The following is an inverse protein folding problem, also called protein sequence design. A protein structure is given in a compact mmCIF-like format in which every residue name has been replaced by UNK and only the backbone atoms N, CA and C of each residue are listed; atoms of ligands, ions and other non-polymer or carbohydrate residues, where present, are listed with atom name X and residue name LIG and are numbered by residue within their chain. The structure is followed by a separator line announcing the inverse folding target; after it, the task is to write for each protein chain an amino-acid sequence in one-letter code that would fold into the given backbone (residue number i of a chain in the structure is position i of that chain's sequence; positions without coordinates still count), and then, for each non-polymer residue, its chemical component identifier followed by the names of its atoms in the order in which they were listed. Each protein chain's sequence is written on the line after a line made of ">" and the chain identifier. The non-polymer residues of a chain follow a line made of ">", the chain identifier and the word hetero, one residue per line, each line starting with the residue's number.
data_IF_988062473076
#
_entry.id   IF_988062473076
#
_cell.length_a   1.000
_cell.length_b   1.000
_cell.length_c   1.000
_cell.angle_alpha   90.00
_cell.angle_beta   90.00
_cell.angle_gamma   90.00
#
_symmetry.space_group_name_H-M   'P 1'
#
loop_
_entity.id
_entity.type
_entity.pdbx_description
1 polymer ?
#
# COMPACT_ATOMS: atom_id res chain seq x y z
N UNK A 1 -58.90 -14.36 21.53
CA UNK A 1 -57.37 -14.65 21.44
C UNK A 1 -57.11 -13.21 21.23
N UNK A 2 -56.73 -12.58 22.63
CA UNK A 2 -56.31 -11.15 22.62
C UNK A 2 -54.97 -10.79 22.53
N UNK A 3 -55.16 -9.90 21.03
CA UNK A 3 -53.79 -9.20 20.86
C UNK A 3 -53.28 -8.56 21.90
N UNK A 4 -51.95 -8.79 22.53
CA UNK A 4 -51.27 -8.25 23.28
C UNK A 4 -50.93 -7.02 23.13
N UNK A 5 -51.37 -5.99 22.83
CA UNK A 5 -50.87 -4.36 22.47
C UNK A 5 -49.81 -4.07 23.00
N UNK A 6 -48.47 -4.76 23.20
CA UNK A 6 -47.21 -4.34 23.82
C UNK A 6 -46.87 -2.87 23.40
N UNK A 7 -47.61 -1.60 23.51
CA UNK A 7 -46.36 -0.60 22.88
C UNK A 7 -45.47 -0.55 23.25
N UNK A 8 -44.18 -1.02 23.50
CA UNK A 8 -43.05 -1.02 23.92
C UNK A 8 -42.58 0.02 22.89
N UNK A 9 -42.16 1.47 23.11
CA UNK A 9 -41.08 2.36 22.60
C UNK A 9 -40.22 1.53 22.10
N UNK A 10 -40.04 1.81 20.62
CA UNK A 10 -39.00 1.66 19.71
C UNK A 10 -37.45 1.85 20.52
N UNK A 11 -36.76 0.66 20.36
CA UNK A 11 -35.35 0.24 21.40
C UNK A 11 -34.51 1.96 20.15
N UNK A 12 -33.48 2.52 21.05
CA UNK A 12 -32.54 3.05 20.27
C UNK A 12 -31.61 2.32 19.24
N UNK A 13 -31.35 2.24 18.52
CA UNK A 13 -30.54 1.86 17.67
C UNK A 13 -28.88 1.79 18.54
N UNK A 14 -29.07 2.44 19.21
CA UNK A 14 -27.80 2.23 20.59
C UNK A 14 -27.34 1.15 21.33
N UNK A 15 -29.27 0.52 21.48
CA UNK A 15 -28.85 -0.96 22.19
C UNK A 15 -28.59 -1.97 21.59
N UNK A 16 -28.77 -1.79 19.95
CA UNK A 16 -28.08 -2.69 19.13
C UNK A 16 -26.91 -3.78 19.59
N UNK A 17 -27.00 -5.09 19.34
CA UNK A 17 -25.66 -6.27 20.07
C UNK A 17 -24.97 -5.81 19.21
N UNK A 18 -24.59 -5.65 17.61
CA UNK A 18 -23.53 -5.37 17.14
C UNK A 18 -23.06 -4.06 17.53
N UNK A 19 -23.66 -3.22 18.08
CA UNK A 19 -22.83 -1.99 17.95
C UNK A 19 -22.02 -1.69 19.81
N UNK A 20 -23.02 -2.33 20.77
CA UNK A 20 -22.89 -2.80 21.50
C UNK A 20 -21.62 -3.41 21.80
N UNK A 21 -21.40 -4.97 21.14
CA UNK A 21 -20.29 -5.13 20.45
C UNK A 21 -18.74 -4.60 20.25
N UNK A 22 -19.26 -3.71 19.36
CA UNK A 22 -18.18 -2.55 18.60
C UNK A 22 -17.58 -2.02 19.55
N UNK A 23 -18.88 -1.73 20.46
CA UNK A 23 -17.87 -0.60 21.49
C UNK A 23 -17.12 -1.32 22.60
N UNK A 24 -17.62 -2.54 22.64
CA UNK A 24 -16.59 -3.29 24.15
C UNK A 24 -15.65 -3.93 23.57
N UNK A 25 -15.62 -4.58 22.49
CA UNK A 25 -14.95 -5.73 22.01
C UNK A 25 -13.84 -5.28 20.94
N UNK A 26 -14.56 -4.38 19.92
CA UNK A 26 -13.65 -3.43 18.26
C UNK A 26 -13.72 -2.06 18.75
N UNK A 27 -13.34 -1.24 19.67
CA UNK A 27 -13.40 -0.06 19.82
C UNK A 27 -12.59 0.60 19.02
N UNK A 28 -11.35 -0.23 18.74
CA UNK A 28 -10.38 0.53 17.88
C UNK A 28 -10.80 0.40 16.34
N UNK A 29 -11.94 -0.77 15.92
CA UNK A 29 -12.25 -0.82 14.67
C UNK A 29 -13.39 0.11 14.32
N UNK A 30 -14.13 0.86 15.21
CA UNK A 30 -14.81 1.69 14.95
C UNK A 30 -14.17 2.95 15.10
N UNK A 31 -13.45 3.02 15.90
CA UNK A 31 -12.57 4.94 15.72
C UNK A 31 -12.14 4.95 14.81
N UNK A 32 -11.02 3.57 14.07
CA UNK A 32 -9.88 4.25 13.24
C UNK A 32 -11.22 4.04 11.85
N UNK A 33 -12.72 3.69 11.81
CA UNK A 33 -13.57 3.93 10.55
C UNK A 33 -13.87 5.48 10.51
N UNK A 34 -14.04 5.93 12.07
CA UNK A 34 -14.57 7.25 12.15
C UNK A 34 -13.51 8.34 12.47
N UNK A 35 -12.29 7.44 12.42
CA UNK A 35 -10.76 8.92 12.34
C UNK A 35 -10.93 9.68 10.84
N UNK A 36 -11.89 8.67 9.98
CA UNK A 36 -11.60 9.41 8.57
C UNK A 36 -12.89 10.02 8.37
N UNK A 37 -12.42 11.44 8.72
CA UNK A 37 -13.14 12.52 8.98
C UNK A 37 -13.59 13.18 7.35
N UNK A 38 -13.11 12.75 6.36
CA UNK A 38 -13.18 13.36 5.10
C UNK A 38 -14.79 12.66 4.37
N UNK A 39 -15.19 11.64 5.13
CA UNK A 39 -16.16 10.96 4.22
C UNK A 39 -16.99 10.13 5.32
N UNK A 40 -18.51 10.39 5.34
CA UNK A 40 -19.72 9.48 5.56
C UNK A 40 -19.30 8.57 6.34
N UNK A 41 -19.74 8.23 7.38
CA UNK A 41 -19.28 6.25 8.01
C UNK A 41 -20.38 5.99 8.23
N UNK A 42 -21.14 4.82 7.72
CA UNK A 42 -22.47 3.96 8.11
C UNK A 42 -22.15 2.56 9.06
N UNK A 43 -22.71 2.11 9.50
CA UNK A 43 -23.00 1.56 10.60
C UNK A 43 -23.94 0.61 10.31
N UNK A 44 -24.04 -0.54 9.56
CA UNK A 44 -25.20 -1.52 9.19
C UNK A 44 -25.25 -2.25 10.45
N UNK A 45 -26.88 -2.49 11.00
CA UNK A 45 -26.82 -2.85 11.64
C UNK A 45 -28.03 -4.25 11.59
N UNK A 46 -27.82 -5.67 11.01
CA UNK A 46 -28.88 -6.41 10.80
C UNK A 46 -29.69 -6.50 11.84
N UNK A 47 -31.27 -6.90 11.23
CA UNK A 47 -32.03 -7.09 12.57
C UNK A 47 -31.62 -8.45 13.43
N UNK A 48 -31.44 -8.65 14.76
CA UNK A 48 -31.11 -9.37 15.55
C UNK A 48 -31.85 -10.56 15.31
N UNK A 49 -33.00 -10.78 14.53
CA UNK A 49 -33.82 -12.07 14.14
C UNK A 49 -33.18 -12.68 13.21
N UNK A 50 -32.63 -11.70 12.59
CA UNK A 50 -31.53 -12.78 11.29
C UNK A 50 -29.99 -12.82 11.48
N UNK A 51 -29.84 -12.33 12.29
CA UNK A 51 -28.41 -12.75 13.15
C UNK A 51 -28.30 -14.52 13.64
N UNK A 52 -29.49 -15.38 13.50
CA UNK A 52 -29.76 -16.40 14.38
C UNK A 52 -28.85 -17.04 13.29
N UNK A 53 -27.34 -17.75 13.85
CA UNK A 53 -26.73 -18.94 13.50
C UNK A 53 -25.69 -17.73 12.78
N UNK A 54 -25.66 -16.87 12.95
CA UNK A 54 -23.98 -15.94 11.88
C UNK A 54 -22.97 -15.96 13.31
N UNK A 55 -21.65 -16.31 12.81
CA UNK A 55 -20.67 -16.21 13.68
C UNK A 55 -20.25 -14.53 13.79
N UNK A 56 -20.75 -13.77 14.57
CA UNK A 56 -20.21 -12.28 14.52
C UNK A 56 -18.56 -12.41 14.92
N UNK A 57 -17.49 -12.28 13.76
CA UNK A 57 -16.50 -12.51 14.25
C UNK A 57 -15.92 -10.96 13.49
N UNK A 58 -14.61 -10.24 13.76
CA UNK A 58 -14.00 -9.04 12.84
C UNK A 58 -14.45 -8.84 11.28
N UNK A 59 -14.49 -10.00 10.69
CA UNK A 59 -14.63 -10.38 9.03
C UNK A 59 -16.00 -9.41 8.84
N UNK A 60 -16.94 -10.27 9.54
CA UNK A 60 -18.77 -9.97 9.45
C UNK A 60 -18.72 -8.53 9.83
N UNK A 61 -18.14 -7.79 11.31
CA UNK A 61 -18.08 -6.70 11.38
C UNK A 61 -17.09 -5.43 10.57
N UNK A 62 -16.33 -6.00 9.80
CA UNK A 62 -15.71 -5.13 8.55
C UNK A 62 -16.36 -5.17 7.52
N UNK A 63 -17.47 -5.59 7.67
CA UNK A 63 -18.45 -5.61 5.74
C UNK A 63 -19.37 -5.18 5.82
N UNK A 64 -19.98 -4.89 7.66
CA UNK A 64 -21.01 -4.20 8.18
C UNK A 64 -20.85 -2.27 7.94
N UNK A 65 -19.35 -2.33 8.22
CA UNK A 65 -18.64 -0.71 8.55
C UNK A 65 -18.48 -0.49 7.00
N UNK A 66 -19.18 0.89 6.61
CA UNK A 66 -19.09 1.62 5.18
C UNK A 66 -18.27 2.87 5.29
N UNK A 67 -17.74 3.40 4.95
CA UNK A 67 -17.04 4.46 4.57
C UNK A 67 -17.47 5.01 2.87
N UNK A 68 -17.88 6.36 3.59
CA UNK A 68 -18.45 6.99 2.14
C UNK A 68 -17.20 7.29 0.95
N UNK A 69 -17.81 6.74 -0.50
CA UNK A 69 -16.69 7.16 -1.14
C UNK A 69 -17.06 8.38 -2.11
N UNK A 70 -16.03 9.21 -3.12
CA UNK A 70 -16.29 10.51 -3.73
C UNK A 70 -17.72 10.23 -4.77
N UNK A 71 -17.86 8.91 -4.79
CA UNK A 71 -19.12 9.00 -5.77
C UNK A 71 -20.64 9.04 -4.49
N UNK A 72 -21.05 9.84 -5.07
CA UNK A 72 -22.51 9.97 -4.15
C UNK A 72 -23.58 8.50 -4.21
N UNK A 73 -23.88 8.62 -3.09
CA UNK A 73 -24.46 7.54 -2.64
C UNK A 73 -23.74 6.18 -2.76
N UNK A 74 -22.24 6.00 -2.97
CA UNK A 74 -21.96 4.75 -3.10
C UNK A 74 -20.71 5.04 -1.99
N UNK A 75 -21.13 3.66 -1.02
CA UNK A 75 -20.02 3.39 -0.24
C UNK A 75 -19.14 1.99 -0.44
N UNK A 76 -18.06 1.86 0.20
CA UNK A 76 -17.27 0.93 0.53
C UNK A 76 -16.56 0.34 2.00
N UNK A 77 -17.39 -0.66 2.07
CA UNK A 77 -16.67 -1.57 2.99
C UNK A 77 -15.59 -1.49 3.58
N UNK A 78 -15.12 -1.97 4.89
CA UNK A 78 -13.50 -1.87 5.85
C UNK A 78 -12.90 -3.03 5.04
N UNK A 79 -13.40 -3.89 4.21
CA UNK A 79 -12.94 -4.76 3.33
C UNK A 79 -12.60 -4.42 1.77
N UNK A 80 -12.77 -3.43 1.47
CA UNK A 80 -12.64 -2.77 0.21
C UNK A 80 -13.91 -3.62 -0.88
N UNK A 81 -15.29 -3.55 -0.29
CA UNK A 81 -16.62 -4.36 -0.87
C UNK A 81 -17.49 -3.06 -1.43
N UNK A 82 -18.31 -2.85 -2.30
CA UNK A 82 -19.23 -1.77 -2.26
C UNK A 82 -19.87 -1.87 -2.38
N UNK A 83 -21.07 -0.96 -2.18
CA UNK A 83 -22.85 -0.98 -1.33
C UNK A 83 -23.08 0.42 -1.95
N UNK A 84 -23.83 0.30 -2.62
CA UNK A 84 -24.83 1.44 -3.57
C UNK A 84 -25.70 1.52 -2.43
N UNK A 85 -25.91 2.84 -1.87
CA UNK A 85 -27.55 3.35 -1.68
C UNK A 85 -28.22 3.87 -2.46
N UNK A 86 -29.47 3.01 -2.86
CA UNK A 86 -30.85 3.51 -3.86
C UNK A 86 -32.09 4.00 -2.47
N UNK A 87 -32.18 5.24 -2.18
CA UNK A 87 -32.94 5.53 -1.52
C UNK A 87 -33.32 4.73 -0.32
N UNK A 88 -33.90 3.65 0.29
CA UNK A 88 -34.28 2.59 1.42
C UNK A 88 -33.69 1.32 1.31
N UNK A 89 -33.23 1.12 0.15
CA UNK A 89 -31.71 -0.15 -0.33
C UNK A 89 -30.94 0.39 -0.31
N UNK A 90 -29.76 -0.70 0.20
CA UNK A 90 -28.54 -0.92 -0.15
C UNK A 90 -28.48 -2.26 -0.98
N UNK A 91 -27.64 -2.30 -2.13
CA UNK A 91 -26.76 -3.21 -3.20
C UNK A 91 -25.35 -3.40 -2.93
N UNK A 92 -25.23 -4.21 -2.22
CA UNK A 92 -24.43 -4.71 -2.29
C UNK A 92 -23.74 -5.98 -3.40
N UNK A 93 -22.66 -5.27 -4.41
CA UNK A 93 -22.46 -5.88 -5.51
C UNK A 93 -21.15 -6.34 -5.76
N UNK A 94 -20.30 -5.12 -5.79
CA UNK A 94 -18.52 -5.72 -6.32
C UNK A 94 -17.96 -5.94 -5.08
N UNK A 95 -17.20 -7.06 -5.42
CA UNK A 95 -16.86 -7.90 -3.85
C UNK A 95 -17.43 -8.77 -3.37
N UNK A 96 -18.67 -8.94 -3.57
CA UNK A 96 -19.16 -9.62 -2.54
C UNK A 96 -19.20 -11.21 -3.53
N UNK A 97 -19.44 -12.37 -2.80
CA UNK A 97 -19.94 -13.09 -3.23
C UNK A 97 -21.06 -13.52 -4.28
N UNK A 98 -22.07 -12.95 -3.74
CA UNK A 98 -23.01 -12.52 -4.68
C UNK A 98 -24.04 -10.97 -4.42
N UNK A 99 -24.55 -10.82 -4.97
CA UNK A 99 -25.65 -9.40 -5.18
C UNK A 99 -26.11 -10.02 -4.03
N UNK A 100 -26.13 -9.14 -2.90
CA UNK A 100 -27.26 -8.79 -1.83
C UNK A 100 -28.22 -7.65 -1.58
N UNK A 101 -29.38 -7.37 -1.81
CA UNK A 101 -30.38 -6.30 -1.81
C UNK A 101 -30.74 -6.31 -0.43
N UNK A 102 -30.62 -5.36 0.16
CA UNK A 102 -31.49 -5.23 1.75
C UNK A 102 -31.78 -3.98 2.17
N UNK A 103 -33.35 -4.06 3.09
CA UNK A 103 -33.81 -2.82 2.70
C UNK A 103 -33.65 -2.12 4.09
N UNK A 104 -33.38 -0.82 4.36
CA UNK A 104 -33.39 0.19 5.08
C UNK A 104 -34.59 0.84 5.82
N UNK A 105 -34.51 0.08 7.38
CA UNK A 105 -35.94 -0.34 8.04
C UNK A 105 -35.49 1.20 9.13
N UNK A 106 -34.54 1.68 9.30
CA UNK A 106 -34.41 2.94 9.85
C UNK A 106 -33.02 3.47 10.33
N UNK A 107 -33.10 4.87 9.96
CA UNK A 107 -31.80 5.87 10.52
C UNK A 107 -31.71 5.98 11.70
N UNK A 108 -30.31 6.34 12.30
CA UNK A 108 -30.19 7.13 13.23
C UNK A 108 -28.92 7.45 13.34
N UNK A 109 -28.65 9.28 13.39
CA UNK A 109 -27.61 9.41 13.63
C UNK A 109 -27.21 9.65 15.19
N UNK A 110 -26.08 8.95 15.29
CA UNK A 110 -25.10 8.37 16.88
C UNK A 110 -23.66 9.53 16.87
N UNK A 111 -23.19 9.37 18.02
CA UNK A 111 -22.05 10.25 18.43
C UNK A 111 -21.28 9.14 18.98
N UNK A 112 -20.06 9.22 18.61
CA UNK A 112 -18.95 8.06 19.46
C UNK A 112 -17.54 9.47 19.68
N UNK A 113 -16.42 9.18 20.19
CA UNK A 113 -15.36 9.66 20.45
C UNK A 113 -15.07 9.81 19.13
N UNK A 114 -15.09 9.59 18.25
CA UNK A 114 -14.75 9.66 17.03
C UNK A 114 -15.19 10.38 15.90
N UNK A 115 -16.47 11.31 16.68
CA UNK A 115 -17.23 11.91 15.80
C UNK A 115 -18.50 11.38 15.41
N UNK A 116 -19.54 12.02 14.40
CA UNK A 116 -20.83 11.48 14.33
C UNK A 116 -20.89 10.55 13.24
N UNK A 117 -21.55 9.11 13.37
CA UNK A 117 -22.11 8.56 11.90
C UNK A 117 -23.43 8.15 12.34
N UNK A 118 -23.81 7.46 11.47
CA UNK A 118 -25.27 7.29 11.00
C UNK A 118 -25.22 5.76 11.12
N UNK A 119 -26.36 5.08 12.17
CA UNK A 119 -26.69 3.59 12.41
C UNK A 119 -27.55 3.32 11.28
N UNK A 120 -27.85 2.53 10.71
CA UNK A 120 -28.73 1.74 9.45
C UNK A 120 -29.06 0.54 10.13
N UNK A 121 -30.58 0.40 10.66
CA UNK A 121 -30.87 -1.12 10.44
C UNK A 121 -31.56 -1.56 9.26
N UNK A 122 -30.69 -2.90 9.14
CA UNK A 122 -30.82 -3.44 7.77
C UNK A 122 -31.73 -4.47 7.60
N UNK A 123 -32.53 -5.07 6.85
CA UNK A 123 -33.46 -5.63 6.97
C UNK A 123 -32.69 -7.60 7.05
N UNK A 124 -31.78 -7.75 6.80
CA UNK A 124 -30.42 -8.88 6.74
C UNK A 124 -29.29 -8.48 6.45
N UNK A 125 -28.71 -9.49 6.90
CA UNK A 125 -26.69 -9.27 6.54
C UNK A 125 -26.49 -9.22 5.19
N UNK A 126 -25.19 -8.47 5.10
CA UNK A 126 -24.87 -8.19 3.97
C UNK A 126 -24.29 -9.64 3.53
N UNK A 127 -23.98 -10.13 4.23
CA UNK A 127 -23.10 -11.99 4.02
C UNK A 127 -24.34 -12.96 3.74
N UNK A 128 -24.09 -14.05 2.96
CA UNK A 128 -24.85 -15.01 2.65
C UNK A 128 -25.08 -16.16 4.02
N UNK A 129 -26.41 -16.22 4.11
CA UNK A 129 -26.36 -17.02 5.50
C UNK A 129 -25.27 -18.76 5.12
N UNK A 130 -25.06 -18.81 6.25
CA UNK A 130 -23.95 -20.42 6.12
C UNK A 130 -24.92 -21.60 5.44
N UNK A 131 -24.74 -21.81 4.50
CA UNK A 131 -25.29 -23.10 4.01
C UNK A 131 -25.84 -24.30 4.22
N UNK A 132 -25.96 -23.85 6.02
CA UNK A 132 -26.68 -25.40 7.07
C UNK A 132 -28.27 -25.28 7.06
N UNK A 133 -28.83 -24.29 6.43
CA UNK A 133 -29.96 -23.62 7.40
C UNK A 133 -30.75 -23.18 6.08
N UNK A 134 -30.96 -24.30 4.85
CA UNK A 134 -32.34 -23.94 3.89
C UNK A 134 -33.58 -24.74 4.88
N UNK A 135 -34.55 -23.30 5.39
CA UNK A 135 -35.65 -23.42 5.70
C UNK A 135 -36.18 -24.83 5.03
N UNK A 136 -36.53 -26.00 5.61
CA UNK A 136 -37.57 -27.31 5.57
C UNK A 136 -38.80 -26.96 5.02
N UNK A 137 -39.34 -26.48 3.81
CA UNK A 137 -40.15 -26.02 2.87
C UNK A 137 -40.12 -26.77 1.37
N UNK A 138 -40.75 -27.41 1.57
CA UNK A 138 -41.18 -27.91 -0.08
C UNK A 138 -40.35 -28.85 -0.67
N UNK A 139 -40.40 -29.98 -0.67
CA UNK A 139 -39.03 -31.42 -1.25
C UNK A 139 -39.87 -31.68 -2.87
N UNK A 140 -39.01 -31.26 -3.60
CA UNK A 140 -39.70 -32.22 -4.73
C UNK A 140 -38.81 -34.00 -4.68
N UNK A 141 -39.60 -34.85 -4.86
CA UNK A 141 -39.33 -36.50 -4.45
C UNK A 141 -38.44 -36.74 -6.08
N UNK A 142 -37.28 -37.57 -5.63
CA UNK A 142 -36.61 -38.23 -6.28
C UNK A 142 -35.16 -38.61 -6.37
N UNK A 143 -35.42 -40.09 -6.01
CA UNK A 143 -34.32 -41.13 -5.26
C UNK A 143 -33.61 -41.74 -7.20
N UNK A 144 -32.27 -42.38 -6.99
CA UNK A 144 -31.79 -42.79 -5.60
C UNK A 144 -30.09 -43.38 -6.43
N UNK A 145 -29.93 -43.32 -4.91
CA UNK A 145 -28.22 -44.04 -4.85
C UNK A 145 -27.08 -45.06 -6.26
N UNK A 146 -26.00 -45.04 -5.92
CA UNK A 146 -25.33 -45.89 -6.78
C UNK A 146 -23.80 -45.16 -6.79
N UNK A 147 -22.88 -46.24 -6.38
CA UNK A 147 -22.28 -46.78 -5.97
C UNK A 147 -20.64 -46.98 -5.01
N UNK A 148 -20.62 -47.67 -4.29
CA UNK A 148 -19.60 -47.62 -3.34
C UNK A 148 -17.94 -48.39 -4.50
N UNK A 149 -17.14 -48.01 -5.01
CA UNK A 149 -15.60 -49.13 -5.07
C UNK A 149 -14.66 -48.27 -4.64
N UNK A 150 -14.07 -49.35 -3.83
CA UNK A 150 -12.32 -49.56 -3.37
C UNK A 150 -11.95 -50.43 -4.34
N UNK A 151 -10.73 -50.26 -4.73
CA UNK A 151 -10.08 -51.68 -4.96
C UNK A 151 -8.35 -51.21 -4.20
N UNK A 152 -7.69 -52.54 -3.80
CA UNK A 152 -6.69 -53.09 -2.65
C UNK A 152 -5.59 -52.80 -4.20
N UNK A 153 -4.53 -52.43 -3.19
CA UNK A 153 -3.48 -53.37 -3.78
C UNK A 153 -2.71 -54.33 -4.86
N UNK A 154 -1.62 -53.43 -5.26
CA UNK A 154 -0.66 -54.39 -6.35
C UNK A 154 0.79 -53.88 -5.94
N UNK A 155 1.55 -54.65 -5.31
CA UNK A 155 3.06 -55.09 -5.94
C UNK A 155 3.97 -54.53 -6.00
N UNK A 156 5.22 -54.52 -5.08
CA UNK A 156 6.39 -54.44 -5.04
C UNK A 156 7.08 -54.50 -6.81
N UNK A 157 8.60 -53.90 -6.20
CA UNK A 157 9.81 -54.74 -6.87
C UNK A 157 10.31 -53.18 -7.47
N UNK A 158 11.72 -53.00 -7.81
CA UNK A 158 12.97 -53.44 -6.76
C UNK A 158 14.00 -53.06 -6.61
N UNK A 159 14.55 -53.43 -5.78
CA UNK A 159 15.83 -52.80 -4.89
C UNK A 159 16.99 -52.42 -5.59
N UNK A 160 17.12 -50.84 -6.11
CA UNK A 160 18.30 -50.85 -6.96
C UNK A 160 19.44 -50.12 -5.54
N UNK A 161 20.62 -50.68 -5.84
CA UNK A 161 21.81 -50.72 -5.53
C UNK A 161 22.08 -49.17 -4.82
N UNK A 162 23.22 -49.08 -3.52
CA UNK A 162 23.77 -47.85 -3.47
C UNK A 162 25.01 -47.17 -3.79
N UNK A 163 24.62 -46.37 -5.08
CA UNK A 163 25.82 -46.04 -5.29
C UNK A 163 26.73 -45.15 -4.83
N UNK A 164 27.90 -45.17 -4.66
CA UNK A 164 29.48 -44.61 -4.31
C UNK A 164 29.22 -43.28 -4.05
N UNK A 165 29.85 -42.30 -3.26
CA UNK A 165 29.84 -40.87 -2.66
C UNK A 165 31.00 -40.56 -3.96
N UNK A 166 30.42 -39.48 -4.96
CA UNK A 166 31.16 -38.71 -5.49
C UNK A 166 31.91 -37.56 -4.95
N UNK A 167 33.51 -37.32 -5.60
CA UNK A 167 34.06 -35.89 -4.93
C UNK A 167 33.37 -34.87 -4.24
N UNK A 168 33.85 -34.33 -3.76
CA UNK A 168 32.97 -33.37 -2.71
C UNK A 168 33.90 -32.28 -3.25
N UNK A 169 33.14 -31.16 -3.89
CA UNK A 169 33.95 -30.01 -4.48
C UNK A 169 34.16 -29.35 -3.85
N UNK A 170 34.88 -28.33 -3.65
CA UNK A 170 35.85 -27.52 -2.69
C UNK A 170 34.31 -26.67 -1.76
N UNK A 171 34.88 -26.70 -1.02
CA UNK A 171 33.81 -26.11 0.45
C UNK A 171 34.56 -24.93 0.38
N UNK A 172 33.07 -24.15 -0.03
CA UNK A 172 33.51 -22.50 0.41
C UNK A 172 33.56 -22.18 1.64
N UNK A 173 34.73 -21.30 1.82
CA UNK A 173 34.86 -20.68 3.28
C UNK A 173 33.37 -20.95 4.57
N UNK A 174 33.22 -21.36 5.54
CA UNK A 174 32.11 -21.26 6.55
C UNK A 174 31.91 -20.09 6.71
N UNK A 175 30.82 -19.31 5.88
CA UNK A 175 30.29 -18.12 6.35
C UNK A 175 30.05 -18.05 8.20
N UNK A 176 31.00 -17.35 8.04
CA UNK A 176 31.05 -17.22 9.76
C UNK A 176 29.47 -15.65 10.39
N UNK A 177 28.53 -16.85 11.05
CA UNK A 177 27.45 -16.01 11.61
C UNK A 177 27.34 -14.03 11.35
N UNK A 178 26.29 -14.27 9.99
CA UNK A 178 26.49 -12.52 9.95
C UNK A 178 25.76 -12.33 11.14
N UNK A 179 26.40 -11.19 11.63
CA UNK A 179 25.70 -9.92 12.11
C UNK A 179 23.88 -9.93 12.30
N UNK A 180 23.27 -9.68 13.13
CA UNK A 180 22.07 -9.59 13.22
C UNK A 180 21.68 -8.58 12.71
N UNK A 181 22.61 -7.58 12.92
CA UNK A 181 21.93 -5.75 12.21
C UNK A 181 22.90 -6.01 10.91
N UNK A 182 23.36 -6.45 10.36
CA UNK A 182 24.46 -6.60 8.56
C UNK A 182 22.90 -6.20 7.92
N UNK A 183 22.94 -4.77 7.30
CA UNK A 183 21.50 -4.51 6.61
C UNK A 183 20.89 -5.22 4.99
N UNK A 184 20.66 -5.93 4.96
CA UNK A 184 20.07 -6.92 3.91
C UNK A 184 19.97 -6.19 2.80
N UNK A 185 21.41 -6.91 1.67
CA UNK A 185 21.53 -6.30 0.68
C UNK A 185 19.94 -6.01 -0.27
N UNK A 186 20.16 -5.04 -0.92
CA UNK A 186 19.21 -5.02 -1.88
C UNK A 186 18.74 -5.41 -3.18
N UNK A 187 17.71 -6.81 -2.78
CA UNK A 187 17.49 -7.17 -3.76
C UNK A 187 16.91 -6.76 -4.84
N UNK A 188 17.66 -6.68 -6.30
CA UNK A 188 16.44 -6.59 -7.95
C UNK A 188 15.53 -7.61 -7.89
N UNK A 189 14.78 -7.12 -8.61
CA UNK A 189 13.54 -7.83 -9.02
C UNK A 189 14.14 -9.13 -9.59
N UNK A 190 14.92 -8.89 -10.21
CA UNK A 190 15.52 -10.60 -11.01
C UNK A 190 16.18 -11.90 -9.90
N UNK A 191 16.91 -10.83 -8.65
CA UNK A 191 17.58 -11.67 -7.72
C UNK A 191 16.66 -11.95 -6.27
N UNK A 192 15.12 -11.33 -6.37
CA UNK A 192 14.16 -11.57 -6.35
C UNK A 192 13.51 -12.97 -6.33
N UNK A 193 13.45 -12.75 -7.85
CA UNK A 193 12.51 -14.07 -8.97
C UNK A 193 13.90 -15.45 -8.32
N UNK A 194 15.01 -15.03 -8.33
CA UNK A 194 16.00 -16.32 -8.15
C UNK A 194 15.90 -16.98 -7.09
N UNK A 195 15.84 -15.99 -6.00
CA UNK A 195 15.91 -16.32 -4.65
C UNK A 195 14.40 -17.18 -4.24
N UNK A 196 13.73 -16.92 -4.59
CA UNK A 196 12.59 -17.10 -4.59
C UNK A 196 12.17 -18.99 -5.20
N UNK A 197 12.52 -18.72 -6.85
CA UNK A 197 12.42 -20.22 -7.54
C UNK A 197 13.55 -21.23 -7.00
N UNK A 198 14.56 -20.55 -5.95
CA UNK A 198 15.52 -21.84 -5.33
C UNK A 198 14.85 -22.44 -4.11
N UNK A 199 13.66 -21.67 -3.75
CA UNK A 199 12.85 -22.01 -2.34
C UNK A 199 11.42 -23.12 -3.33
N UNK A 200 11.40 -22.76 -4.32
CA UNK A 200 10.43 -23.57 -5.18
C UNK A 200 11.00 -25.07 -5.34
N UNK A 201 12.61 -24.94 -5.78
CA UNK A 201 12.77 -26.12 -6.40
C UNK A 201 13.66 -27.19 -5.15
N UNK A 202 13.30 -26.68 -4.07
CA UNK A 202 13.23 -27.92 -2.67
C UNK A 202 12.70 -29.17 -2.38
N UNK A 203 12.54 -29.56 -3.59
CA UNK A 203 11.29 -30.61 -3.90
C UNK A 203 9.70 -30.02 -3.34
N UNK A 204 9.07 -31.57 -3.06
CA UNK A 204 7.23 -31.41 -3.09
C UNK A 204 7.04 -30.50 -2.02
N UNK A 205 7.89 -30.10 -0.98
CA UNK A 205 7.10 -29.25 0.14
C UNK A 205 7.09 -27.42 -0.83
N UNK A 206 8.28 -27.36 -1.75
CA UNK A 206 8.29 -26.05 -2.59
C UNK A 206 7.66 -25.90 -3.61
N UNK A 207 7.16 -26.68 -4.41
CA UNK A 207 5.83 -27.11 -5.12
C UNK A 207 4.70 -26.65 -4.47
N UNK A 208 4.86 -27.09 -3.43
CA UNK A 208 3.12 -27.03 -3.16
C UNK A 208 3.30 -25.55 -2.44
N UNK A 209 4.39 -24.93 -1.80
CA UNK A 209 4.29 -23.87 -1.36
C UNK A 209 4.03 -22.48 -2.74
N UNK A 210 5.25 -23.06 -3.77
CA UNK A 210 4.40 -22.18 -4.56
C UNK A 210 3.37 -22.44 -5.21
N UNK A 211 2.61 -22.92 -5.59
CA UNK A 211 1.12 -23.25 -6.01
C UNK A 211 0.31 -22.48 -5.02
N UNK A 212 0.49 -22.37 -3.45
CA UNK A 212 -0.28 -21.59 -2.52
C UNK A 212 -0.26 -20.30 -2.76
N UNK A 213 1.15 -19.90 -3.03
CA UNK A 213 1.51 -18.22 -2.56
C UNK A 213 0.92 -17.61 -4.18
N UNK A 214 0.91 -18.46 -5.59
CA UNK A 214 0.60 -18.22 -6.94
C UNK A 214 -0.79 -17.65 -6.43
N UNK A 215 -1.88 -19.09 -5.97
CA UNK A 215 -3.40 -19.30 -5.78
C UNK A 215 -3.66 -18.01 -4.76
N UNK A 216 -2.86 -17.23 -4.05
CA UNK A 216 -3.24 -16.02 -3.06
C UNK A 216 -3.38 -14.95 -4.02
N UNK A 217 -2.14 -14.65 -4.66
CA UNK A 217 -1.80 -13.79 -5.30
C UNK A 217 -3.00 -13.32 -6.45
N UNK A 218 -2.93 -14.36 -7.01
CA UNK A 218 -4.29 -14.24 -8.27
C UNK A 218 -5.32 -14.60 -7.58
N UNK A 219 -5.91 -14.85 -6.42
CA UNK A 219 -7.22 -14.40 -5.97
C UNK A 219 -7.37 -13.03 -5.33
N UNK A 220 -6.37 -12.17 -4.68
CA UNK A 220 -5.79 -10.94 -4.65
C UNK A 220 -6.24 -9.95 -6.01
N UNK A 221 -5.61 -10.59 -7.00
CA UNK A 221 -5.91 -9.99 -8.43
C UNK A 221 -7.33 -10.20 -9.12
N UNK A 222 -7.80 -11.44 -8.47
CA UNK A 222 -8.88 -11.22 -8.98
C UNK A 222 -10.18 -10.88 -8.22
N UNK A 223 -10.01 -10.21 -7.09
CA UNK A 223 -10.85 -9.95 -6.24
C UNK A 223 -10.89 -8.81 -5.51
N UNK A 224 -9.68 -8.03 -5.60
CA UNK A 224 -9.50 -7.05 -5.09
C UNK A 224 -9.86 -5.30 -6.00
N UNK A 225 -10.34 -5.26 -5.43
CA UNK A 225 -10.95 -3.53 -6.27
C UNK A 225 -9.95 -2.53 -5.95
N UNK A 226 -9.19 -2.06 -7.02
CA UNK A 226 -8.31 -0.74 -6.66
C UNK A 226 -8.85 0.57 -6.89
N UNK A 227 -8.75 1.64 -5.68
CA UNK A 227 -9.55 2.43 -5.96
C UNK A 227 -9.05 3.94 -5.40
N UNK A 228 -8.69 4.92 -6.66
CA UNK A 228 -7.42 5.98 -6.52
C UNK A 228 -7.69 7.04 -4.70
N UNK A 229 -6.85 7.09 -4.23
CA UNK A 229 -6.68 8.11 -3.10
C UNK A 229 -6.86 6.93 -2.21
N UNK A 230 -7.14 5.22 -1.91
CA UNK A 230 -7.24 4.66 -1.09
C UNK A 230 -5.95 4.01 -1.00
N UNK A 231 -4.72 4.75 -0.91
CA UNK A 231 -3.05 3.87 -1.23
C UNK A 231 -3.29 3.40 0.42
N UNK A 232 -3.39 3.67 1.60
CA UNK A 232 -3.52 3.24 2.55
C UNK A 232 -4.45 1.65 2.86
N UNK A 233 -5.37 1.25 2.97
CA UNK A 233 -6.15 0.57 2.36
C UNK A 233 -5.62 -0.84 1.35
N UNK A 234 -5.28 0.00 0.16
CA UNK A 234 -4.11 -0.72 -1.02
C UNK A 234 -3.10 -1.28 0.29
N UNK A 235 -1.97 -0.80 0.91
CA UNK A 235 -0.81 -1.08 1.32
C UNK A 235 -1.26 -2.04 2.48
N UNK A 236 -2.57 -1.61 3.24
CA UNK A 236 -3.00 -2.80 4.10
C UNK A 236 -2.91 -4.06 3.72
N UNK A 237 -3.69 -4.32 2.64
CA UNK A 237 -4.20 -5.23 1.96
C UNK A 237 -3.16 -6.33 1.44
N UNK A 238 -2.02 -5.12 0.71
CA UNK A 238 -0.71 -5.98 0.27
C UNK A 238 -0.06 -6.65 1.43
N UNK A 239 0.16 -5.84 3.04
CA UNK A 239 0.64 -6.58 4.07
C UNK A 239 -0.05 -7.83 3.96
N UNK A 240 -1.64 -7.95 4.28
CA UNK A 240 -2.32 -8.94 4.41
C UNK A 240 -1.99 -10.28 3.58
N UNK A 241 -1.92 -9.65 2.12
CA UNK A 241 -1.54 -10.71 1.35
C UNK A 241 -0.11 -11.16 1.01
N UNK A 242 1.01 -10.11 1.68
CA UNK A 242 2.18 -10.84 1.72
C UNK A 242 2.35 -11.90 3.50
N UNK A 243 1.74 -11.98 4.60
CA UNK A 243 1.46 -12.72 5.28
C UNK A 243 1.01 -13.91 5.15
N UNK A 244 0.06 -13.83 3.97
CA UNK A 244 -0.59 -14.75 3.57
C UNK A 244 -0.24 -16.03 3.02
N UNK A 245 0.97 -15.40 1.37
CA UNK A 245 1.75 -16.39 1.39
C UNK A 245 2.82 -16.89 2.18
N UNK A 246 3.37 -15.80 3.08
CA UNK A 246 4.43 -16.33 4.47
C UNK A 246 4.51 -17.76 4.63
N UNK A 247 2.58 -17.84 5.28
CA UNK A 247 1.93 -19.34 5.64
C UNK A 247 2.15 -20.74 4.69
N UNK A 248 2.29 -20.35 3.49
CA UNK A 248 2.44 -21.70 2.09
C UNK A 248 4.13 -21.97 2.67
N UNK A 249 5.18 -20.77 3.34
CA UNK A 249 6.52 -21.25 3.11
C UNK A 249 6.64 -22.36 4.12
N UNK A 250 7.88 -23.46 4.11
CA UNK A 250 8.27 -24.31 5.31
C UNK A 250 8.43 -23.93 6.51
N UNK A 251 8.10 -24.36 7.20
CA UNK A 251 8.24 -24.05 8.44
C UNK A 251 9.09 -23.08 9.18
N UNK A 252 10.82 -23.68 8.50
CA UNK A 252 11.70 -23.23 8.64
C UNK A 252 12.28 -22.15 7.95
N UNK A 253 11.28 -21.47 6.45
CA UNK A 253 11.50 -20.74 6.50
C UNK A 253 10.37 -19.48 6.17
N UNK A 254 9.26 -19.96 6.82
CA UNK A 254 8.10 -18.90 7.39
C UNK A 254 8.65 -17.97 8.54
N UNK A 255 9.40 -18.22 9.26
CA UNK A 255 9.67 -17.73 10.67
C UNK A 255 11.10 -16.51 10.62
N UNK A 256 11.64 -17.02 9.22
CA UNK A 256 12.86 -15.74 8.72
C UNK A 256 12.59 -14.19 8.31
N UNK A 257 12.95 -13.58 9.19
CA UNK A 257 12.46 -11.91 8.66
C UNK A 257 12.91 -11.77 7.02
N UNK A 258 14.32 -12.42 6.75
CA UNK A 258 14.24 -12.06 5.34
C UNK A 258 13.73 -12.98 4.39
N UNK A 259 12.95 -13.73 4.86
CA UNK A 259 12.23 -14.88 3.71
C UNK A 259 10.40 -13.84 3.67
N UNK A 260 10.26 -12.69 4.63
CA UNK A 260 9.44 -12.11 4.63
C UNK A 260 9.47 -11.12 4.07
N UNK A 261 10.85 -10.19 4.00
CA UNK A 261 11.18 -8.86 2.73
C UNK A 261 11.17 -9.72 1.51
N UNK A 262 11.59 -10.70 1.24
CA UNK A 262 11.87 -11.32 -0.21
C UNK A 262 10.79 -11.93 -0.64
N UNK A 263 9.33 -12.15 0.21
CA UNK A 263 8.29 -12.71 -0.31
C UNK A 263 7.25 -11.28 -0.80
N UNK A 264 7.48 -10.19 0.21
CA UNK A 264 6.80 -9.04 -0.09
C UNK A 264 7.09 -8.30 -1.70
N UNK A 265 8.87 -8.25 -1.76
CA UNK A 265 9.05 -7.96 -3.08
C UNK A 265 8.48 -8.94 -3.96
N UNK A 266 8.41 -10.12 -3.87
CA UNK A 266 7.95 -11.61 -4.60
C UNK A 266 6.55 -10.73 -4.73
N UNK A 267 5.53 -10.61 -4.28
CA UNK A 267 4.10 -10.21 -3.96
C UNK A 267 4.05 -9.19 -4.92
N UNK A 268 4.87 -7.98 -4.45
CA UNK A 268 5.16 -6.79 -5.40
C UNK A 268 5.31 -7.14 -6.87
N UNK A 269 6.14 -8.43 -7.01
CA UNK A 269 6.73 -8.28 -8.60
C UNK A 269 5.48 -8.96 -9.59
N UNK A 270 5.01 -9.85 -8.26
CA UNK A 270 3.80 -10.59 -9.02
C UNK A 270 2.74 -9.77 -9.67
N UNK A 271 2.16 -9.21 -8.19
CA UNK A 271 1.29 -8.28 -8.49
C UNK A 271 1.16 -6.80 -9.31
N UNK A 272 2.91 -6.67 -10.13
CA UNK A 272 3.10 -5.21 -10.66
C UNK A 272 2.04 -5.13 -12.07
N UNK A 273 1.87 -6.32 -12.67
CA UNK A 273 0.72 -6.45 -14.03
C UNK A 273 -0.41 -5.19 -13.61
N UNK A 274 -0.90 -6.04 -12.77
CA UNK A 274 -2.45 -5.54 -12.04
C UNK A 274 -2.31 -4.15 -11.75
N UNK A 275 -1.12 -3.57 -10.87
CA UNK A 275 -0.94 -2.36 -9.78
C UNK A 275 -0.29 -1.30 -10.82
N UNK A 276 0.59 -1.63 -11.94
CA UNK A 276 0.98 -0.88 -12.39
C UNK A 276 0.45 -0.24 -13.05
N UNK A 277 -0.49 -0.66 -13.90
CA UNK A 277 -1.84 0.23 -15.24
C UNK A 277 -2.59 1.08 -14.43
N UNK A 278 -2.68 0.46 -13.29
CA UNK A 278 -3.68 1.47 -12.10
C UNK A 278 -3.05 2.63 -11.47
N UNK A 279 -1.54 2.77 -11.60
CA UNK A 279 -1.36 3.73 -10.62
C UNK A 279 -0.46 4.65 -11.71
N UNK A 280 -0.38 4.54 -13.16
CA UNK A 280 -0.78 5.15 -14.47
C UNK A 280 -2.03 5.83 -14.76
N UNK A 281 -3.15 4.99 -14.44
CA UNK A 281 -3.57 5.54 -14.38
C UNK A 281 -4.75 6.61 -13.57
N UNK A 282 -4.39 6.34 -12.74
CA UNK A 282 -4.98 7.34 -11.04
C UNK A 282 -3.64 8.25 -11.22
N UNK A 283 -2.55 8.04 -11.49
CA UNK A 283 -1.83 9.67 -11.45
C UNK A 283 -1.43 10.41 -13.05
N UNK A 284 -2.60 9.89 -14.06
CA UNK A 284 -2.26 10.53 -15.23
C UNK A 284 -2.42 12.22 -15.76
N UNK A 285 -3.63 12.41 -15.22
CA UNK A 285 -4.01 14.12 -14.41
C UNK A 285 -2.95 14.95 -14.20
N UNK A 286 -2.38 14.02 -13.07
CA UNK A 286 -0.93 15.13 -11.73
C UNK A 286 0.37 14.73 -13.20
N UNK A 287 0.39 14.04 -13.67
CA UNK A 287 1.58 13.85 -14.63
C UNK A 287 1.60 14.60 -15.78
N UNK A 288 0.23 15.01 -16.65
CA UNK A 288 0.34 15.64 -17.66
C UNK A 288 0.55 17.28 -16.68
N UNK A 289 -0.16 17.59 -15.50
CA UNK A 289 0.48 18.84 -15.04
C UNK A 289 1.93 19.47 -14.45
N UNK A 290 2.59 17.87 -13.89
CA UNK A 290 3.96 18.40 -13.50
C UNK A 290 4.97 18.43 -14.85
N UNK A 291 4.02 17.54 -16.39
CA UNK A 291 4.81 17.21 -17.45
C UNK A 291 4.94 18.81 -18.44
N UNK A 292 3.36 19.71 -17.94
CA UNK A 292 3.75 20.72 -18.62
C UNK A 292 4.61 22.22 -17.56
N UNK A 293 4.19 21.58 -16.74
CA UNK A 293 4.64 22.66 -15.54
C UNK A 293 6.89 22.54 -15.47
N UNK A 294 7.16 21.27 -15.69
CA UNK A 294 8.43 21.15 -16.40
C UNK A 294 8.66 21.80 -17.55
N UNK A 295 8.12 21.70 -18.38
CA UNK A 295 8.22 21.97 -19.80
C UNK A 295 8.60 23.60 -19.57
N UNK A 296 7.58 24.43 -19.10
CA UNK A 296 8.01 25.67 -18.79
C UNK A 296 8.78 26.28 -17.80
N UNK A 297 8.97 25.35 -17.13
CA UNK A 297 10.47 25.04 -15.82
C UNK A 297 11.60 25.31 -17.00
N UNK A 298 11.78 24.53 -18.09
CA UNK A 298 12.80 24.68 -19.28
C UNK A 298 12.81 25.78 -20.00
N UNK A 299 11.71 26.16 -20.46
CA UNK A 299 11.89 27.91 -20.96
C UNK A 299 12.23 28.82 -20.46
N UNK A 300 12.76 29.12 -19.07
CA UNK A 300 13.02 30.10 -17.98
C UNK A 300 13.89 29.33 -16.77
N UNK A 301 14.95 28.63 -17.40
CA UNK A 301 15.59 27.74 -16.03
C UNK A 301 16.32 28.91 -15.02
N UNK A 302 16.74 29.60 -15.36
CA UNK A 302 17.37 30.64 -14.42
C UNK A 302 16.74 31.83 -13.62
N UNK A 303 15.67 32.60 -14.00
CA UNK A 303 14.60 32.67 -13.06
C UNK A 303 13.95 32.01 -12.54
N UNK A 304 13.59 30.62 -12.61
CA UNK A 304 12.69 29.73 -12.46
C UNK A 304 13.50 28.86 -10.48
N UNK A 305 14.94 28.48 -11.20
CA UNK A 305 15.51 28.47 -9.98
C UNK A 305 15.93 29.34 -8.93
N UNK A 306 15.70 30.84 -9.51
CA UNK A 306 15.60 32.22 -8.32
C UNK A 306 14.56 31.86 -7.55
N UNK A 307 13.43 31.52 -8.40
CA UNK A 307 12.35 31.82 -7.81
C UNK A 307 12.00 30.61 -6.73
N UNK A 308 12.62 29.54 -7.12
CA UNK A 308 12.62 28.20 -6.16
C UNK A 308 13.91 28.46 -5.05
N UNK A 309 14.40 29.81 -4.83
CA UNK A 309 15.11 29.88 -3.78
C UNK A 309 16.81 28.72 -4.18
N UNK A 310 17.06 29.16 -5.25
CA UNK A 310 18.57 27.60 -5.62
C UNK A 310 19.50 29.54 -5.26
N UNK A 311 20.60 29.08 -4.37
CA UNK A 311 21.92 30.04 -4.24
C UNK A 311 22.67 30.25 -5.28
N UNK A 312 23.05 31.56 -5.40
CA UNK A 312 23.60 31.46 -6.82
C UNK A 312 25.17 31.01 -6.92
N UNK A 313 25.62 30.31 -5.39
CA UNK A 313 27.03 29.75 -5.83
C UNK A 313 26.43 28.23 -6.74
N UNK A 314 25.16 27.75 -6.71
CA UNK A 314 24.86 26.50 -6.83
C UNK A 314 23.93 26.29 -8.07
N UNK A 315 23.88 27.49 -8.43
CA UNK A 315 22.96 28.08 -10.16
C UNK A 315 23.89 27.15 -11.36
N UNK A 316 25.32 26.55 -11.09
CA UNK A 316 26.14 26.19 -12.05
C UNK A 316 26.35 24.47 -11.54
N UNK A 317 25.08 24.27 -11.09
CA UNK A 317 25.64 22.37 -10.20
C UNK A 317 25.16 21.49 -11.75
N UNK A 318 25.89 21.14 -12.24
CA UNK A 318 25.43 19.64 -13.05
C UNK A 318 24.33 18.53 -12.69
N UNK A 319 23.24 18.90 -13.18
CA UNK A 319 22.10 17.67 -12.73
C UNK A 319 21.70 16.32 -13.71
N UNK A 320 22.85 16.35 -14.41
CA UNK A 320 22.50 15.56 -16.08
C UNK A 320 22.38 13.59 -15.29
N UNK A 321 23.34 13.81 -14.63
CA UNK A 321 23.56 12.44 -13.79
C UNK A 321 22.20 12.17 -12.81
N UNK A 322 21.69 12.85 -12.00
CA UNK A 322 20.53 12.88 -11.41
C UNK A 322 19.38 12.87 -12.18
N UNK A 323 19.01 13.38 -13.44
CA UNK A 323 18.32 13.68 -13.93
C UNK A 323 18.72 11.85 -15.20
N UNK A 324 19.12 11.26 -15.47
CA UNK A 324 19.73 9.63 -15.69
C UNK A 324 19.52 8.47 -14.66
N UNK A 325 19.74 9.06 -13.34
CA UNK A 325 19.08 8.18 -12.81
C UNK A 325 17.27 7.93 -12.33
N UNK A 326 16.65 9.55 -12.05
CA UNK A 326 15.55 9.54 -11.96
C UNK A 326 14.59 9.53 -13.33
N UNK A 327 15.47 9.35 -14.65
CA UNK A 327 14.60 8.94 -16.01
C UNK A 327 14.27 7.26 -15.99
N UNK A 328 15.06 6.43 -14.79
CA UNK A 328 14.90 5.23 -15.13
C UNK A 328 13.90 5.08 -13.92
N UNK A 329 13.39 5.77 -12.75
CA UNK A 329 12.88 5.27 -11.78
C UNK A 329 11.36 4.41 -12.83
N UNK A 330 10.90 4.78 -13.74
CA UNK A 330 9.66 4.46 -14.20
C UNK A 330 9.88 2.78 -14.81
N UNK A 331 11.14 2.42 -14.81
CA UNK A 331 11.44 1.19 -15.50
C UNK A 331 11.58 0.19 -14.74
N UNK A 332 11.76 0.51 -13.77
CA UNK A 332 11.82 -0.47 -12.32
C UNK A 332 10.48 -1.18 -11.94
N UNK A 333 10.39 -2.69 -11.83
CA UNK A 333 9.35 -3.34 -11.24
C UNK A 333 9.48 -3.12 -9.95
N UNK A 334 9.95 -3.11 -8.97
CA UNK A 334 9.93 -3.21 -7.50
C UNK A 334 9.49 -1.40 -7.01
N UNK A 335 8.60 -0.96 -6.11
CA UNK A 335 8.84 0.31 -5.53
C UNK A 335 10.24 -0.03 -4.67
N UNK A 336 11.03 -0.57 -4.33
CA UNK A 336 12.10 -0.61 -3.53
C UNK A 336 13.11 -0.62 -4.79
N UNK A 337 13.38 -0.74 -5.60
CA UNK A 337 14.33 -0.65 -6.70
C UNK A 337 13.66 1.75 -7.46
N UNK A 338 12.41 1.23 -7.65
CA UNK A 338 12.41 3.14 -7.67
C UNK A 338 12.63 3.62 -6.86
N UNK A 339 12.70 3.46 -5.03
CA UNK A 339 13.31 4.30 -4.21
C UNK A 339 14.76 4.52 -3.94
N UNK A 340 15.62 3.15 -4.66
CA UNK A 340 17.10 3.05 -4.25
C UNK A 340 17.30 4.22 -5.62
N UNK A 341 17.06 4.19 -6.57
CA UNK A 341 17.27 5.31 -8.06
C UNK A 341 17.00 6.23 -7.65
N UNK A 342 15.91 6.71 -6.81
CA UNK A 342 15.89 7.85 -6.22
C UNK A 342 16.72 8.43 -5.49
N UNK A 343 16.92 7.55 -4.40
CA UNK A 343 18.20 7.98 -3.77
C UNK A 343 19.95 7.81 -4.50
N UNK A 344 20.03 7.41 -5.21
CA UNK A 344 20.88 7.84 -6.38
C UNK A 344 21.11 8.88 -7.12
N UNK A 345 20.04 9.13 -7.31
CA UNK A 345 19.34 10.59 -7.59
C UNK A 345 20.10 11.98 -7.06
N UNK A 346 19.36 11.67 -5.92
CA UNK A 346 20.21 12.51 -4.75
C UNK A 346 21.26 12.42 -4.27
N UNK A 347 21.81 11.31 -4.52
CA UNK A 347 23.07 11.42 -4.16
C UNK A 347 24.06 12.13 -4.56
N UNK A 348 23.66 11.69 -6.25
CA UNK A 348 24.58 12.66 -7.87
C UNK A 348 24.43 14.13 -7.59
N UNK A 349 22.77 14.68 -7.13
CA UNK A 349 23.06 16.12 -7.17
C UNK A 349 23.87 16.67 -5.59
N UNK A 350 23.79 15.48 -4.44
CA UNK A 350 25.45 16.29 -3.55
C UNK A 350 26.69 16.11 -4.09
N UNK A 351 26.82 15.12 -4.85
CA UNK A 351 28.32 15.08 -5.67
C UNK A 351 28.27 16.22 -6.69
N UNK A 352 27.31 16.84 -6.91
CA UNK A 352 27.45 17.97 -8.15
C UNK A 352 26.88 19.34 -7.35
N UNK A 353 26.91 19.17 -6.13
CA UNK A 353 26.82 20.70 -5.06
C UNK A 353 27.79 20.59 -4.56
N UNK A 354 28.95 19.87 -4.18
CA UNK A 354 30.04 19.60 -3.57
C UNK A 354 31.12 20.39 -4.46
N UNK A 355 31.05 19.53 -6.07
CA UNK A 355 32.19 20.18 -6.91
C UNK A 355 31.64 21.54 -7.50
N UNK A 356 30.33 22.10 -7.16
CA UNK A 356 29.76 23.15 -7.90
C UNK A 356 30.65 24.11 -6.72
N UNK A 357 30.67 23.81 -5.29
CA UNK A 357 31.22 24.69 -4.09
C UNK A 357 32.72 24.85 -4.20
N UNK A 358 32.99 23.47 -4.81
CA UNK A 358 34.75 23.39 -4.73
C UNK A 358 35.00 24.76 -5.97
N UNK A 359 34.44 23.97 -7.00
CA UNK A 359 35.15 24.99 -8.25
C UNK A 359 34.74 27.04 -7.92
N UNK A 360 33.50 27.13 -7.28
CA UNK A 360 33.40 28.44 -7.12
C UNK A 360 34.66 28.51 -6.21
N UNK A 361 34.91 28.11 -5.04
CA UNK A 361 36.39 28.35 -4.40
C UNK A 361 37.36 28.50 -4.89
N UNK A 362 37.55 27.72 -5.77
CA UNK A 362 38.73 28.01 -6.42
C UNK A 362 39.01 29.26 -7.31
N UNK A 363 37.66 29.53 -7.72
CA UNK A 363 37.16 30.73 -8.77
C UNK A 363 37.86 32.09 -7.77
N UNK A 364 37.71 32.00 -6.52
CA UNK A 364 38.00 33.63 -6.22
C UNK A 364 39.05 34.27 -5.75
N UNK A 365 40.23 32.95 -6.26
CA UNK A 365 41.70 33.50 -5.59
C UNK A 365 41.86 33.48 -4.36
N UNK A 366 43.66 33.68 -4.05
CA UNK A 366 43.93 33.46 -2.82
C UNK A 366 43.95 34.55 -1.77
N UNK A 367 43.74 35.37 -2.32
CA UNK A 367 43.16 37.05 -1.25
C UNK A 367 41.64 37.01 -0.88
N UNK A 368 40.94 35.71 -0.97
CA UNK A 368 39.66 35.79 -0.35
C UNK A 368 39.54 34.51 0.82
N UNK A 369 40.86 34.15 1.11
CA UNK A 369 40.77 33.36 2.20
C UNK A 369 40.53 33.82 4.07
N UNK A 370 39.28 34.90 3.68
CA UNK A 370 38.04 35.16 5.07
C UNK A 370 37.48 33.55 4.86
N UNK A 371 37.83 32.79 5.69
CA UNK A 371 37.16 31.32 6.01
C UNK A 371 35.39 31.33 5.79
N UNK A 372 35.23 31.01 4.62
CA UNK A 372 34.04 31.14 4.26
C UNK A 372 33.69 29.96 4.67
N UNK A 373 32.63 30.01 5.65
CA UNK A 373 32.12 28.89 6.27
C UNK A 373 31.65 27.93 5.45
N UNK A 374 32.08 26.20 5.20
CA UNK A 374 31.43 25.45 4.07
C UNK A 374 29.87 25.60 4.18
N UNK A 375 29.86 26.06 2.60
CA UNK A 375 28.15 26.05 2.15
C UNK A 375 27.24 24.99 1.90
N UNK A 376 26.57 25.32 3.17
CA UNK A 376 25.79 24.08 3.86
C UNK A 376 24.56 23.79 2.61
N UNK A 377 24.59 22.76 2.07
CA UNK A 377 23.24 22.59 1.16
C UNK A 377 22.07 22.14 2.08
N UNK A 378 20.78 23.49 1.54
CA UNK A 378 19.92 23.17 2.49
C UNK A 378 18.78 22.38 2.03
N UNK A 379 17.54 22.13 2.50
CA UNK A 379 16.35 21.52 1.82
C UNK A 379 15.99 22.21 0.42
N UNK A 380 16.25 23.04 0.20
CA UNK A 380 15.34 24.17 -0.58
C UNK A 380 16.27 23.99 -1.80
N UNK A 381 17.57 24.13 -1.79
CA UNK A 381 18.99 23.79 -3.03
C UNK A 381 18.26 22.47 -3.47
N UNK A 382 18.02 21.43 -2.64
CA UNK A 382 18.11 20.00 -2.56
C UNK A 382 16.53 19.65 -3.52
N UNK A 383 15.41 20.64 -3.48
CA UNK A 383 14.22 20.31 -3.95
C UNK A 383 14.38 21.11 -5.30
N UNK A 384 15.34 22.35 -5.20
CA UNK A 384 15.13 23.37 -6.99
C UNK A 384 15.89 22.36 -7.71
N UNK A 385 17.04 21.78 -7.32
CA UNK A 385 18.64 21.01 -8.33
C UNK A 385 17.35 19.62 -8.73
N UNK A 386 16.69 19.19 -7.70
CA UNK A 386 15.64 17.78 -8.17
C UNK A 386 14.34 17.98 -8.94
N UNK A 387 14.07 19.47 -9.09
CA UNK A 387 13.05 19.65 -10.06
C UNK A 387 14.01 20.07 -11.50
N UNK A 388 15.19 20.75 -11.65
CA UNK A 388 16.35 20.83 -12.51
C UNK A 388 16.26 19.72 -12.83
N UNK A 389 16.77 18.34 -12.10
CA UNK A 389 17.07 17.47 -12.62
C UNK A 389 16.20 16.81 -13.42
N UNK A 390 14.54 16.36 -13.13
CA UNK A 390 13.74 16.08 -13.37
C UNK A 390 13.21 16.82 -15.11
N UNK A 391 13.34 17.77 -14.97
CA UNK A 391 13.18 18.88 -16.02
C UNK A 391 14.39 18.10 -16.85
N UNK A 392 15.77 17.93 -16.67
CA UNK A 392 16.50 17.29 -17.61
C UNK A 392 16.09 15.98 -18.05
N UNK A 393 16.19 14.58 -17.18
CA UNK A 393 16.11 13.08 -16.99
C UNK A 393 14.66 12.84 -17.55
N UNK A 394 13.76 14.20 -17.63
CA UNK A 394 12.20 13.37 -18.18
C UNK A 394 11.44 12.98 -16.72
N UNK A 395 10.14 13.04 -16.98
CA UNK A 395 9.52 13.04 -15.54
C UNK A 395 8.25 11.86 -16.05
N UNK A 396 8.63 11.07 -17.02
CA UNK A 396 7.83 10.49 -17.62
C UNK A 396 6.87 9.12 -16.55
N UNK A 397 5.78 9.40 -16.24
CA UNK A 397 5.11 8.21 -14.86
C UNK A 397 5.82 8.29 -13.86
N UNK A 398 6.40 9.70 -13.55
CA UNK A 398 6.78 9.69 -12.22
C UNK A 398 5.68 9.61 -10.74
N UNK A 399 4.26 10.28 -11.07
CA UNK A 399 3.88 10.05 -10.43
C UNK A 399 3.30 9.22 -9.97
N UNK A 400 3.03 7.65 -10.84
CA UNK A 400 2.29 6.49 -10.87
C UNK A 400 4.04 6.25 -10.21
N UNK A 401 4.96 6.74 -10.48
CA UNK A 401 6.55 5.73 -9.84
C UNK A 401 6.64 6.06 -7.77
N UNK A 402 6.05 7.71 -7.79
CA UNK A 402 5.99 7.94 -6.73
C UNK A 402 4.93 7.12 -5.94
N UNK A 403 3.37 6.80 -6.46
CA UNK A 403 2.28 6.18 -6.16
C UNK A 403 2.64 4.81 -5.26
N UNK A 404 3.42 3.87 -6.45
CA UNK A 404 3.96 2.69 -6.56
C UNK A 404 4.76 2.66 -5.16
N UNK A 405 5.62 4.10 -5.04
CA UNK A 405 6.45 3.97 -3.47
C UNK A 405 6.09 3.90 -2.88
N UNK A 406 4.68 5.21 -2.64
CA UNK A 406 3.99 5.06 -1.16
C UNK A 406 3.38 4.44 -0.79
N UNK A 407 2.75 3.80 -1.52
CA UNK A 407 2.13 2.11 -1.34
C UNK A 407 2.89 1.49 -0.46
N UNK A 408 4.13 0.92 -0.50
CA UNK A 408 5.38 0.03 -0.22
C UNK A 408 5.66 1.04 1.47
N UNK A 409 5.76 2.25 1.52
CA UNK A 409 5.97 2.95 2.87
C UNK A 409 5.04 2.80 3.47
N UNK A 410 3.94 2.82 3.17
CA UNK A 410 2.46 2.56 4.17
C UNK A 410 2.64 1.55 4.54
N UNK A 411 2.56 0.35 3.24
CA UNK A 411 2.92 -1.07 4.27
C UNK A 411 3.67 -1.73 4.99
N UNK A 412 5.01 -0.56 5.09
CA UNK A 412 6.32 -0.73 6.08
C UNK A 412 5.68 -0.39 7.24
N UNK A 413 5.17 0.52 7.56
CA UNK A 413 4.44 1.73 8.88
C UNK A 413 3.48 0.74 10.25
N UNK A 414 4.81 -0.48 10.93
CA UNK A 414 4.01 -0.94 11.47
C UNK A 414 3.43 -0.13 12.20
N UNK A 415 1.31 0.15 12.45
CA UNK A 415 0.54 0.90 13.26
C UNK A 415 1.07 2.12 12.72
N UNK A 416 0.58 2.99 11.82
CA UNK A 416 -0.04 4.20 11.71
C UNK A 416 -1.29 4.17 12.52
N UNK A 417 -0.77 5.08 13.33
CA UNK A 417 -2.34 5.71 14.37
C UNK A 417 -2.81 6.88 12.98
N UNK A 418 -4.01 6.49 12.35
CA UNK A 418 -4.27 7.36 11.66
C UNK A 418 -4.06 9.00 11.37
N UNK A 419 -3.15 9.20 10.55
CA UNK A 419 -3.07 10.50 10.31
C UNK A 419 -4.06 10.94 9.29
N UNK A 420 -4.82 12.86 9.60
CA UNK A 420 -5.77 12.62 8.69
C UNK A 420 -5.44 12.54 7.06
N UNK A 421 -6.23 12.89 6.48
CA UNK A 421 -5.71 12.04 4.79
C UNK A 421 -5.40 13.49 4.30
N UNK A 422 -5.24 13.07 2.50
CA UNK A 422 -4.64 13.94 1.48
C UNK A 422 -4.80 15.09 1.35
N UNK A 423 -5.23 16.22 2.58
CA UNK A 423 -5.33 17.95 2.49
C UNK A 423 -4.64 17.82 3.71
N UNK A 424 -3.37 18.27 3.22
CA UNK A 424 -2.41 19.03 4.24
C UNK A 424 -1.83 18.31 5.02
N UNK A 425 -0.33 17.94 4.46
CA UNK A 425 0.50 17.70 5.15
C UNK A 425 1.32 18.88 5.68
N UNK A 426 0.71 19.38 6.65
CA UNK A 426 1.62 20.87 7.52
C UNK A 426 3.08 20.24 7.98
N UNK A 427 4.18 20.75 7.36
CA UNK A 427 5.03 20.45 8.17
C UNK A 427 5.28 20.27 9.61
N UNK A 428 5.51 19.39 10.43
CA UNK A 428 5.88 19.66 11.59
C UNK A 428 7.39 19.84 11.55
N UNK A 429 7.90 20.75 12.18
CA UNK A 429 9.57 21.25 12.26
C UNK A 429 10.08 19.95 13.02
N UNK A 430 11.09 19.14 12.17
CA UNK A 430 11.86 18.57 12.92
C UNK A 430 12.87 19.15 13.80
N UNK A 431 13.17 18.92 15.09
CA UNK A 431 14.26 19.42 15.61
C UNK A 431 15.49 18.48 15.83
N UNK A 432 16.34 19.23 14.89
CA UNK A 432 17.99 19.00 14.64
C UNK A 432 18.81 18.07 16.01
N UNK A 433 18.94 17.22 15.70
CA UNK A 433 20.32 16.46 16.21
C UNK A 433 21.27 16.00 15.00
N UNK A 434 22.45 16.73 15.00
CA UNK A 434 23.86 16.51 13.87
C UNK A 434 24.50 15.05 14.28
N UNK A 435 24.57 14.18 13.64
CA UNK A 435 25.79 13.37 13.44
C UNK A 435 25.53 12.76 12.25
N UNK A 436 26.89 12.79 11.53
CA UNK A 436 27.60 13.02 10.33
C UNK A 436 28.10 11.83 10.78
N UNK A 437 27.55 10.12 9.86
CA UNK A 437 28.51 8.94 9.83
C UNK A 437 27.32 8.78 8.39
N UNK A 438 27.89 7.82 8.22
CA UNK A 438 28.37 6.98 6.05
C UNK A 438 27.29 6.09 6.92
N UNK A 439 25.83 6.10 5.67
CA UNK A 439 25.57 4.91 4.67
C UNK A 439 24.77 3.98 5.60
N UNK A 440 23.57 3.82 6.39
CA UNK A 440 22.33 3.12 6.14
C UNK A 440 21.15 3.82 6.58
N UNK A 441 20.25 3.62 5.63
CA UNK A 441 19.05 3.66 5.56
C UNK A 441 18.26 3.20 6.74
N UNK A 442 18.21 4.07 7.85
CA UNK A 442 17.30 3.86 9.21
C UNK A 442 15.70 4.14 8.86
N UNK A 443 14.96 3.23 8.92
CA UNK A 443 13.41 3.58 9.43
C UNK A 443 12.81 5.02 9.33
N UNK A 444 13.99 5.89 10.29
CA UNK A 444 13.92 7.36 10.20
C UNK A 444 14.08 8.19 8.83
N UNK A 445 15.16 7.50 7.99
CA UNK A 445 15.25 7.99 6.84
C UNK A 445 13.83 8.08 5.87
N UNK A 446 13.20 7.03 5.67
CA UNK A 446 12.04 6.78 5.21
C UNK A 446 11.06 7.70 5.25
N UNK A 447 11.30 8.20 6.57
CA UNK A 447 10.00 9.01 6.59
C UNK A 447 10.15 11.14 5.72
N UNK A 448 11.61 10.99 5.95
CA UNK A 448 12.53 11.99 5.53
C UNK A 448 12.35 12.35 3.70
N UNK A 449 12.22 10.77 3.55
CA UNK A 449 12.30 10.71 1.87
C UNK A 449 10.87 11.05 1.69
N UNK A 450 9.56 10.81 2.02
CA UNK A 450 8.37 10.42 2.09
C UNK A 450 7.91 12.41 1.92
N UNK A 451 8.37 13.27 3.33
CA UNK A 451 7.66 14.48 3.07
C UNK A 451 8.27 15.05 2.28
N UNK A 452 9.84 14.73 1.74
CA UNK A 452 10.31 15.72 0.71
C UNK A 452 9.97 15.31 -0.70
N UNK A 453 9.55 13.87 -1.16
CA UNK A 453 8.89 13.68 -2.38
C UNK A 453 7.52 14.25 -2.40
N UNK A 454 6.87 14.16 -1.18
CA UNK A 454 5.34 14.98 -1.19
C UNK A 454 5.20 16.48 -1.44
N UNK A 455 6.52 17.14 -0.58
CA UNK A 455 7.02 18.43 -0.84
C UNK A 455 7.21 18.79 -2.46
N UNK A 456 8.38 17.72 -3.10
CA UNK A 456 8.42 17.92 -4.51
C UNK A 456 6.88 17.70 -5.41
N UNK A 457 6.50 16.63 -5.53
CA UNK A 457 5.27 16.55 -5.62
C UNK A 457 3.77 17.88 -6.00
N UNK A 458 4.24 18.26 -4.72
CA UNK A 458 3.31 19.67 -4.33
C UNK A 458 3.35 20.98 -5.03
N UNK A 459 4.96 20.83 -4.83
CA UNK A 459 5.54 22.32 -5.75
C UNK A 459 5.52 21.83 -6.83
N UNK A 460 5.87 21.12 -7.49
CA UNK A 460 5.60 20.79 -9.20
C UNK A 460 4.46 21.34 -9.28
N UNK A 461 3.13 20.49 -8.99
CA UNK A 461 2.04 20.97 -8.84
C UNK A 461 1.75 22.22 -8.90
N UNK A 462 2.06 22.79 -8.08
CA UNK A 462 1.71 24.68 -7.44
C UNK A 462 2.18 24.93 -8.73
N UNK A 463 3.33 24.81 -9.50
CA UNK A 463 4.63 25.64 -10.60
C UNK A 463 3.52 25.65 -11.98
N UNK A 464 2.83 23.72 -11.86
CA UNK A 464 1.33 23.18 -12.92
C UNK A 464 0.61 24.39 -12.84
N UNK A 465 -0.03 24.69 -11.76
CA UNK A 465 -1.44 25.34 -12.30
C UNK A 465 -1.10 27.14 -12.13
N UNK A 466 0.27 27.20 -11.74
CA UNK A 466 0.28 28.82 -11.87
C UNK A 466 0.96 29.07 -12.95
N UNK A 467 1.23 28.58 -13.72
CA UNK A 467 1.56 28.26 -15.21
C UNK A 467 0.47 28.66 -15.80
N UNK A 468 -0.68 27.71 -15.72
CA UNK A 468 -2.16 27.81 -16.34
C UNK A 468 -2.93 29.19 -16.09
N UNK A 469 -2.58 29.54 -14.79
CA UNK A 469 -3.24 30.71 -14.65
C UNK A 469 -2.82 32.53 -15.35
N UNK A 470 -1.36 32.04 -16.11
CA UNK A 470 -0.39 33.13 -16.23
C UNK A 470 -0.85 33.28 -17.65
N UNK A 471 -1.62 32.82 -18.76
CA UNK A 471 -2.08 32.44 -19.70
C UNK A 471 -0.61 31.91 -20.62
N UNK A 472 0.49 31.35 -20.28
CA UNK A 472 1.55 31.29 -21.06
C UNK A 472 1.38 29.54 -21.65
#
# INVERSE_FOLDING_TARGET
>A
MEGSKGGGRPRSLGEHLILQLLQRSHEELLAAALSNNSSPCLLLLPQESQLKGFHIDQAFLETHILQGTPYKDTYVNLRGQEVDRVGQELTASLGFRAKVCVSILREEQLFAAGGPFTCLLISTPLLPLPAGRQSDGVAPTGAPASSARKPEDAERGPQGAPGAPGPQGPQGPPGGPLSPDSPVPFLSATETQQKVERWWRQGAPGALAERGVHAEIERFKATYVLVPGLDGALAQRLRRLTAACCRHLPQGLAESKEAARVMERFVWLEAHDRLWPFFLEAGESKQKEIERGLLIFRTSVASSLEALGLRRELRGTDTREAGKELGKVPSMLLPHEKLQQLCRAVDAIHRACNSAVAAAAASKGPLGLAREDAVEVCCEDLVALLVLALAEGGAAAFVASYLHMLVLLLQQVRAFVSLPGPASLVLLPSSSSSSSSSGSISSSSNKGVLSFLAACVSLLSALGRAACMRGL
#
